data_IF_835386779519
#
_entry.id   IF_835386779519
#
_cell.length_a   1.000
_cell.length_b   1.000
_cell.length_c   1.000
_cell.angle_alpha   90.00
_cell.angle_beta   90.00
_cell.angle_gamma   90.00
#
_symmetry.space_group_name_H-M   'P 1'
#
loop_
_entity.id
_entity.type
_entity.pdbx_description
1 polymer ?
#
# COMPACT_ATOMS: atom_id res chain seq x y z
N UNK A 1 -21.14 -16.99 -26.78
CA UNK A 1 -19.95 -15.95 -26.91
C UNK A 1 -19.60 -15.70 -25.26
N UNK A 2 -18.29 -15.80 -25.57
CA UNK A 2 -17.75 -15.57 -23.55
C UNK A 2 -16.64 -14.33 -24.09
N UNK A 3 -16.76 -13.53 -24.18
CA UNK A 3 -16.22 -12.24 -23.74
C UNK A 3 -15.80 -11.75 -22.35
N UNK A 4 -17.26 -12.15 -22.03
CA UNK A 4 -17.49 -11.29 -20.58
C UNK A 4 -16.15 -12.25 -19.79
N UNK A 5 -16.19 -13.49 -19.46
CA UNK A 5 -15.40 -14.72 -18.72
C UNK A 5 -13.99 -13.67 -18.76
N UNK A 6 -13.33 -13.43 -19.42
CA UNK A 6 -11.91 -12.56 -19.17
C UNK A 6 -11.86 -11.54 -18.52
N UNK A 7 -12.83 -10.32 -18.63
CA UNK A 7 -12.76 -9.16 -18.05
C UNK A 7 -13.10 -9.51 -16.48
N UNK A 8 -14.06 -10.27 -15.99
CA UNK A 8 -14.13 -10.78 -14.63
C UNK A 8 -12.61 -10.99 -13.87
N UNK A 9 -11.81 -11.75 -14.51
CA UNK A 9 -10.57 -12.18 -14.37
C UNK A 9 -9.72 -11.41 -12.74
N UNK A 10 -9.61 -10.10 -13.63
CA UNK A 10 -9.27 -8.98 -13.10
C UNK A 10 -9.49 -8.03 -12.48
N UNK A 11 -10.99 -7.61 -12.23
CA UNK A 11 -11.65 -6.74 -11.68
C UNK A 11 -11.96 -7.57 -9.99
N UNK A 12 -11.55 -6.78 -9.08
CA UNK A 12 -11.52 -7.21 -7.77
C UNK A 12 -13.11 -7.27 -7.15
N UNK A 13 -13.40 -8.30 -6.51
CA UNK A 13 -15.32 -8.18 -6.33
C UNK A 13 -15.56 -6.93 -5.07
N UNK A 14 -16.29 -6.76 -5.05
CA UNK A 14 -16.89 -5.42 -3.93
C UNK A 14 -16.61 -5.91 -2.53
N UNK A 15 -16.30 -6.66 -2.40
CA UNK A 15 -15.74 -7.41 -1.05
C UNK A 15 -13.87 -7.25 -0.83
N UNK A 16 -13.58 -7.81 -1.82
CA UNK A 16 -12.17 -7.48 -2.02
C UNK A 16 -11.54 -5.82 -1.76
N UNK A 17 -12.25 -5.40 -2.60
CA UNK A 17 -12.05 -3.79 -2.84
C UNK A 17 -12.70 -2.77 -1.64
N UNK A 18 -13.68 -3.68 -0.51
CA UNK A 18 -13.84 -2.82 0.92
C UNK A 18 -12.15 -3.74 1.81
N UNK A 19 -11.83 -5.29 1.41
CA UNK A 19 -10.62 -5.44 2.74
C UNK A 19 -9.41 -4.81 2.21
N UNK A 20 -9.41 -3.90 0.98
CA UNK A 20 -8.40 -3.04 0.37
C UNK A 20 -8.33 -1.82 1.12
N UNK A 21 -9.94 -1.13 1.35
CA UNK A 21 -9.88 -0.06 1.57
C UNK A 21 -9.30 0.12 3.17
N UNK A 22 -9.80 -1.29 3.85
CA UNK A 22 -9.36 -1.18 5.75
C UNK A 22 -8.39 -1.28 5.55
N UNK A 23 -7.39 -2.26 4.91
CA UNK A 23 -6.29 -2.29 4.88
C UNK A 23 -5.36 -1.25 4.73
N UNK A 24 -5.88 -0.27 3.52
CA UNK A 24 -5.35 1.25 3.80
C UNK A 24 -5.45 2.00 4.49
N UNK A 25 -6.79 2.25 5.10
CA UNK A 25 -6.59 3.87 6.12
C UNK A 25 -6.17 2.59 7.22
N UNK A 26 -6.33 1.57 7.87
CA UNK A 26 -5.76 0.97 9.19
C UNK A 26 -3.87 1.40 8.68
N UNK A 27 -3.26 1.35 7.72
CA UNK A 27 -1.88 1.37 7.49
C UNK A 27 -1.79 2.91 7.49
N UNK A 28 -2.63 3.58 7.23
CA UNK A 28 -2.43 5.23 6.83
C UNK A 28 -2.42 5.75 8.37
N UNK A 29 -3.54 5.20 9.05
CA UNK A 29 -3.20 5.53 10.74
C UNK A 29 -2.46 5.10 11.21
N UNK A 30 -1.71 3.92 11.28
CA UNK A 30 -0.45 3.50 11.68
C UNK A 30 1.10 4.47 11.30
N UNK A 31 0.80 4.48 10.01
CA UNK A 31 1.69 5.74 9.87
C UNK A 31 1.35 7.52 10.75
N UNK A 32 0.33 7.86 10.96
CA UNK A 32 -0.25 8.58 11.63
C UNK A 32 0.12 8.93 12.24
N UNK A 33 -0.08 7.77 12.95
CA UNK A 33 -0.24 7.63 14.83
C UNK A 33 1.37 7.31 14.96
N UNK A 34 2.30 6.71 14.04
CA UNK A 34 3.83 7.04 14.65
C UNK A 34 4.46 7.88 14.20
N UNK A 35 3.82 9.37 14.18
CA UNK A 35 4.93 10.94 14.29
C UNK A 35 5.62 11.03 13.10
N UNK A 36 5.60 9.94 12.37
CA UNK A 36 6.58 10.18 10.56
C UNK A 36 6.24 11.54 10.21
N UNK A 37 7.85 12.10 9.70
CA UNK A 37 7.59 12.77 8.57
C UNK A 37 7.02 12.47 6.99
N UNK A 38 6.47 11.06 7.40
CA UNK A 38 5.99 10.77 6.06
C UNK A 38 4.09 11.10 5.75
N UNK A 39 3.82 11.29 7.28
CA UNK A 39 2.34 11.81 7.65
C UNK A 39 2.19 13.46 7.11
N UNK A 40 3.32 14.30 6.76
CA UNK A 40 3.41 15.88 6.73
C UNK A 40 2.86 16.00 5.28
N UNK A 41 2.49 16.90 5.50
CA UNK A 41 1.67 17.50 4.47
C UNK A 41 2.52 17.61 2.76
N UNK A 42 4.07 17.71 3.02
CA UNK A 42 4.60 17.72 1.95
C UNK A 42 4.90 16.02 0.89
N UNK A 43 5.16 15.28 2.03
CA UNK A 43 5.28 13.45 1.72
C UNK A 43 4.04 12.47 2.12
N UNK A 44 2.95 13.46 2.80
CA UNK A 44 1.50 12.47 3.22
C UNK A 44 0.98 12.05 1.39
N UNK A 45 0.91 12.76 0.60
CA UNK A 45 0.52 12.71 -0.85
C UNK A 45 1.19 11.43 -1.20
N UNK A 46 2.66 11.60 -1.71
CA UNK A 46 3.17 10.02 -2.17
C UNK A 46 3.44 9.06 -0.96
N UNK A 47 3.15 9.32 0.20
CA UNK A 47 3.17 8.21 1.25
C UNK A 47 1.93 7.28 0.87
N UNK A 48 1.07 8.12 0.75
CA UNK A 48 -0.71 7.57 0.63
C UNK A 48 -0.18 6.74 -0.88
N UNK A 49 -0.07 7.34 -1.55
CA UNK A 49 0.29 6.78 -3.39
C UNK A 49 0.93 5.36 -3.24
N UNK A 50 1.91 5.28 -2.57
CA UNK A 50 3.05 4.17 -2.31
C UNK A 50 2.44 2.78 -1.79
N UNK A 51 1.66 3.42 -0.24
CA UNK A 51 0.88 2.28 0.34
C UNK A 51 0.10 1.77 -0.80
N UNK A 52 -1.39 2.52 -1.05
CA UNK A 52 -2.20 1.90 -2.19
C UNK A 52 -1.77 0.81 -3.06
N UNK A 53 -0.70 1.25 -3.83
CA UNK A 53 -0.16 0.75 -4.94
C UNK A 53 0.47 -0.44 -4.85
N UNK A 54 1.18 -0.95 -3.41
CA UNK A 54 1.32 -1.77 -2.61
C UNK A 54 0.85 -2.80 -2.11
N UNK A 55 -0.86 -2.13 -1.56
CA UNK A 55 -2.00 -2.75 -1.49
C UNK A 55 -2.59 -3.80 -2.19
N UNK A 56 -3.04 -2.56 -3.57
CA UNK A 56 -3.26 -3.30 -4.74
C UNK A 56 -2.43 -4.42 -5.53
N UNK A 57 -1.30 -4.12 -5.82
CA UNK A 57 0.02 -4.97 -6.13
C UNK A 57 -0.16 -6.19 -5.20
N UNK A 58 -0.27 -6.10 -4.04
CA UNK A 58 -0.29 -7.32 -3.00
C UNK A 58 -2.03 -8.33 -3.70
N UNK A 59 -3.00 -7.74 -3.33
CA UNK A 59 -4.21 -7.93 -4.22
C UNK A 59 -4.41 -9.00 -5.43
N UNK A 60 -3.57 -8.31 -6.00
CA UNK A 60 -3.35 -8.81 -7.98
C UNK A 60 -2.75 -10.10 -7.52
N UNK A 61 -2.24 -10.08 -6.28
CA UNK A 61 -1.30 -11.58 -6.12
C UNK A 61 -2.18 -12.33 -5.95
N UNK A 62 -3.14 -12.22 -5.09
CA UNK A 62 -4.02 -13.09 -4.58
C UNK A 62 -3.79 -13.21 -3.14
N UNK A 63 -3.13 -12.12 -2.30
CA UNK A 63 -3.28 -11.98 -0.97
C UNK A 63 -4.69 -10.98 -0.55
N UNK A 64 -5.47 -11.63 0.10
CA UNK A 64 -7.08 -10.91 0.26
C UNK A 64 -6.79 -11.08 1.79
N UNK A 65 -5.47 -11.37 2.64
CA UNK A 65 -5.58 -10.99 4.70
C UNK A 65 -5.52 -9.70 4.92
N UNK A 66 -6.20 -8.90 5.52
CA UNK A 66 -6.08 -7.34 5.62
C UNK A 66 -4.83 -6.97 6.50
N UNK A 67 -4.11 -8.14 7.39
CA UNK A 67 -2.90 -7.59 8.39
C UNK A 67 -1.84 -8.14 7.49
N UNK A 68 -2.01 -9.07 6.64
CA UNK A 68 -0.79 -9.41 6.12
C UNK A 68 -0.44 -7.87 4.63
N UNK A 69 -1.71 -7.03 4.11
CA UNK A 69 -1.76 -6.36 3.03
C UNK A 69 -1.17 -5.61 4.10
N UNK A 70 -1.74 -5.10 5.08
CA UNK A 70 -1.06 -3.63 5.85
C UNK A 70 0.24 -3.89 6.31
N UNK A 71 0.95 -5.24 6.93
CA UNK A 71 2.35 -5.19 7.16
C UNK A 71 2.99 -5.19 5.69
N UNK A 72 3.20 -5.51 5.06
CA UNK A 72 3.92 -5.51 3.75
C UNK A 72 3.38 -4.14 3.19
N UNK A 73 2.70 -3.46 3.32
CA UNK A 73 2.57 -1.99 2.80
C UNK A 73 3.56 -1.36 3.93
N UNK A 74 3.27 -1.25 4.78
CA UNK A 74 4.31 -0.48 6.20
C UNK A 74 5.88 -1.13 5.33
N UNK A 75 6.21 -2.00 5.80
CA UNK A 75 7.87 -2.77 5.33
C UNK A 75 7.92 -1.97 4.28
N UNK A 76 7.41 -2.22 2.81
CA UNK A 76 7.47 -1.54 1.42
C UNK A 76 7.57 0.26 2.01
N UNK A 77 7.39 0.40 2.38
CA UNK A 77 6.78 2.27 3.03
C UNK A 77 8.58 2.30 3.65
N UNK A 78 8.27 1.94 4.81
CA UNK A 78 9.85 1.51 5.42
C UNK A 78 11.28 1.53 4.70
N UNK A 79 11.16 0.48 3.89
CA UNK A 79 12.92 0.16 2.50
C UNK A 79 12.18 1.36 1.66
N UNK A 80 11.71 1.83 1.27
CA UNK A 80 11.13 3.08 0.45
C UNK A 80 12.05 4.17 1.20
N UNK A 81 11.48 4.55 2.35
CA UNK A 81 12.81 5.86 2.95
C UNK A 81 14.40 5.18 3.15
N UNK A 82 14.10 4.15 3.17
CA UNK A 82 16.04 4.02 3.10
C UNK A 82 16.85 4.44 2.22
N UNK A 83 15.95 4.09 0.73
CA UNK A 83 16.47 4.45 -0.32
C UNK A 83 16.51 6.07 -1.34
N UNK A 84 15.36 6.69 -0.31
CA UNK A 84 15.43 8.03 -0.29
C UNK A 84 16.13 8.80 0.32
N UNK A 85 16.89 7.81 1.64
CA UNK A 85 17.64 8.40 2.52
C UNK A 85 19.41 8.84 1.39
N UNK A 86 20.35 10.32 1.25
CA UNK A 86 21.21 10.70 0.38
C UNK A 86 22.60 9.73 1.22
N UNK A 87 23.11 9.11 0.30
CA UNK A 87 24.52 8.30 0.57
C UNK A 87 25.02 9.35 1.75
N UNK A 88 25.35 8.36 2.91
CA UNK A 88 26.21 8.55 4.12
C UNK A 88 27.58 8.89 3.19
N UNK A 89 27.63 10.27 2.93
CA UNK A 89 28.89 10.48 2.74
C UNK A 89 30.21 10.13 3.60
N UNK A 90 30.54 9.02 4.05
CA UNK A 90 32.00 8.68 4.51
C UNK A 90 32.97 9.42 4.22
N UNK A 91 33.42 10.22 4.54
CA UNK A 91 34.82 11.19 4.56
C UNK A 91 35.74 11.18 6.11
#
# INVERSE_FOLDING_TARGET
MPFIASLAQNAFDPESVRVLEIAFDSAWKTVISSGSDLALNGRAASTREALARRIIAMAERGETDPRRLIDDALAHLAASRQDDAPPKLSG
#
